data_IF_807985151794
#
_entry.id   IF_807985151794
#
_cell.length_a   1.000
_cell.length_b   1.000
_cell.length_c   1.000
_cell.angle_alpha   90.00
_cell.angle_beta   90.00
_cell.angle_gamma   90.00
#
_symmetry.space_group_name_H-M   'P 1'
#
loop_
_entity.id
_entity.type
_entity.pdbx_description
1 polymer ?
#
# COMPACT_ATOMS: atom_id res chain seq x y z
N UNK A 1 6.53 6.69 14.76
CA UNK A 1 7.74 5.51 13.26
C UNK A 1 8.78 6.14 13.42
N UNK A 2 10.00 5.60 13.44
CA UNK A 2 11.23 6.35 13.51
C UNK A 2 11.86 6.31 11.92
N UNK A 3 11.97 7.71 11.66
CA UNK A 3 12.02 7.86 10.34
C UNK A 3 13.71 7.49 10.17
N UNK A 4 14.21 6.73 8.69
CA UNK A 4 15.36 6.50 8.15
C UNK A 4 16.08 7.28 7.84
N UNK A 5 15.34 8.16 6.60
CA UNK A 5 15.53 8.64 5.50
C UNK A 5 15.70 10.70 5.52
N UNK A 6 16.44 10.78 5.31
CA UNK A 6 16.54 12.34 5.45
C UNK A 6 16.92 13.11 4.13
N UNK A 7 16.13 14.21 3.70
CA UNK A 7 16.28 14.64 2.64
C UNK A 7 17.51 15.17 2.24
N UNK A 8 18.17 15.16 0.98
CA UNK A 8 19.49 15.39 0.53
C UNK A 8 19.48 15.16 -1.46
N UNK A 9 20.24 16.55 -1.81
CA UNK A 9 19.90 17.19 -3.13
C UNK A 9 18.97 16.36 -3.80
N UNK A 10 17.16 17.20 -3.48
CA UNK A 10 15.67 16.46 -4.17
C UNK A 10 15.39 15.19 -3.92
N UNK A 11 16.42 14.35 -3.43
CA UNK A 11 16.09 13.00 -3.05
C UNK A 11 16.13 12.44 -1.44
N UNK A 12 16.54 11.51 -1.30
CA UNK A 12 16.68 10.84 0.21
C UNK A 12 17.66 10.16 0.57
N UNK A 13 18.31 10.52 1.39
CA UNK A 13 19.36 9.58 1.96
C UNK A 13 19.23 8.90 3.13
N UNK A 14 19.99 7.73 3.16
CA UNK A 14 19.83 6.58 4.91
C UNK A 14 21.48 6.69 5.18
N UNK A 15 21.39 6.38 6.41
CA UNK A 15 22.66 6.11 7.07
C UNK A 15 23.34 4.40 6.35
N UNK A 16 24.45 4.29 5.98
CA UNK A 16 25.13 3.46 5.53
C UNK A 16 24.73 2.11 6.63
N UNK A 17 24.75 1.78 7.27
CA UNK A 17 24.54 0.41 8.39
C UNK A 17 23.39 0.38 8.10
N UNK A 18 22.09 1.25 7.64
CA UNK A 18 20.82 0.66 6.86
C UNK A 18 20.57 0.10 5.75
N UNK A 19 21.48 -0.30 4.94
CA UNK A 19 21.71 -0.59 3.59
C UNK A 19 23.20 -0.84 3.40
N UNK A 20 23.01 -2.48 3.31
CA UNK A 20 24.22 -3.59 3.70
C UNK A 20 23.74 -4.00 2.22
N UNK A 21 25.58 -4.49 1.78
CA UNK A 21 25.41 -5.59 0.45
C UNK A 21 24.77 -7.00 0.86
N UNK A 22 24.05 -7.54 0.13
CA UNK A 22 23.81 -9.13 0.23
C UNK A 22 24.17 -9.93 -0.95
N UNK A 23 23.74 -11.00 -1.13
CA UNK A 23 24.16 -11.92 -1.89
C UNK A 23 23.41 -11.59 -3.07
N UNK A 24 22.19 -11.06 -3.36
CA UNK A 24 21.73 -10.68 -4.95
C UNK A 24 21.49 -9.46 -5.08
N UNK A 25 21.78 -8.83 -3.91
CA UNK A 25 21.59 -6.96 -4.11
C UNK A 25 22.02 -6.12 -2.74
N UNK A 26 21.34 -5.21 -2.32
CA UNK A 26 21.50 -4.59 -1.07
C UNK A 26 20.24 -5.07 -0.09
N UNK A 27 20.57 -5.01 0.73
CA UNK A 27 19.22 -5.43 1.79
C UNK A 27 19.69 -4.33 3.13
N UNK A 28 19.05 -4.53 4.38
CA UNK A 28 18.64 -3.64 5.73
C UNK A 28 17.58 -3.59 6.00
N UNK A 29 17.80 -2.98 7.06
CA UNK A 29 16.54 -2.09 7.43
C UNK A 29 15.89 -1.01 6.54
N UNK A 30 16.45 -0.13 5.93
CA UNK A 30 15.52 0.91 4.87
C UNK A 30 15.42 -0.22 3.79
N UNK A 31 15.60 -1.19 3.03
CA UNK A 31 15.15 -1.44 1.89
C UNK A 31 14.08 -2.74 2.48
N UNK A 32 14.54 -3.73 3.24
CA UNK A 32 13.10 -4.26 4.14
C UNK A 32 11.25 -3.70 4.42
N UNK A 33 11.93 -1.82 4.67
CA UNK A 33 11.09 -1.66 5.21
C UNK A 33 10.07 -1.17 3.63
N UNK A 34 11.25 -0.54 2.66
CA UNK A 34 10.43 -0.51 1.61
C UNK A 34 10.42 -1.36 1.02
N UNK A 35 10.76 -2.48 0.89
CA UNK A 35 9.63 -3.75 0.26
C UNK A 35 8.24 -3.84 0.95
N UNK A 36 8.25 -3.87 2.20
CA UNK A 36 6.89 -4.34 3.20
C UNK A 36 5.79 -2.91 2.40
N UNK A 37 6.20 -2.29 2.46
CA UNK A 37 5.68 -1.18 1.93
C UNK A 37 5.05 -1.03 0.07
N UNK A 38 5.77 -1.78 -0.29
CA UNK A 38 5.53 -2.03 -2.28
C UNK A 38 4.66 -2.94 -1.66
N UNK A 39 4.99 -4.20 -0.85
CA UNK A 39 3.74 -4.93 -0.46
C UNK A 39 2.47 -4.51 0.08
N UNK A 40 2.61 -3.52 0.55
CA UNK A 40 1.27 -2.63 1.43
C UNK A 40 0.36 -2.21 -0.17
N UNK A 41 1.21 -1.17 -0.97
CA UNK A 41 0.49 -0.52 -1.89
C UNK A 41 -0.36 -1.68 -3.15
N UNK A 42 0.58 -2.37 -3.14
CA UNK A 42 0.03 -3.57 -4.29
C UNK A 42 -0.97 -4.56 -3.53
N UNK A 43 -1.35 -4.95 -2.13
CA UNK A 43 -2.19 -4.93 -2.08
C UNK A 43 -3.67 -4.37 -2.05
N UNK A 44 -3.13 -3.28 -1.81
CA UNK A 44 -4.08 -1.97 -2.15
C UNK A 44 -5.07 -1.97 -3.46
N UNK A 45 -3.70 -1.83 -4.27
CA UNK A 45 -4.38 -2.04 -6.10
C UNK A 45 -4.85 -3.21 -6.39
N UNK A 46 -4.53 -4.36 -5.72
CA UNK A 46 -5.74 -5.73 -6.12
C UNK A 46 -6.53 -5.82 -5.02
N UNK A 47 -6.46 -5.32 -4.22
CA UNK A 47 -8.19 -4.79 -3.82
C UNK A 47 -8.94 -3.94 -3.73
N UNK A 48 -8.58 -2.91 -4.76
CA UNK A 48 -9.03 -1.67 -5.55
C UNK A 48 -9.56 -2.46 -6.41
N UNK A 49 -9.11 -2.93 -7.22
CA UNK A 49 -9.85 -4.56 -8.33
C UNK A 49 -10.84 -5.49 -8.01
N UNK A 50 -10.49 -6.21 -6.77
CA UNK A 50 -11.21 -7.34 -6.60
C UNK A 50 -12.43 -6.78 -5.80
N UNK A 51 -12.61 -6.16 -5.00
CA UNK A 51 -13.59 -5.90 -4.14
C UNK A 51 -15.03 -5.37 -4.99
N UNK A 52 -14.72 -4.46 -6.12
CA UNK A 52 -15.97 -4.39 -6.95
C UNK A 52 -16.65 -5.50 -7.30
N UNK A 53 -15.89 -6.48 -7.51
CA UNK A 53 -16.49 -7.78 -8.00
C UNK A 53 -17.13 -8.70 -7.32
N UNK A 54 -16.80 -8.46 -5.94
CA UNK A 54 -17.28 -8.96 -4.72
C UNK A 54 -18.24 -8.63 -4.30
N UNK A 55 -18.25 -7.09 -4.78
CA UNK A 55 -19.58 -6.58 -4.48
C UNK A 55 -20.88 -6.55 -5.31
N UNK A 56 -20.36 -6.52 -6.65
CA UNK A 56 -21.51 -7.34 -7.69
C UNK A 56 -21.69 -8.53 -7.40
N UNK A 57 -21.38 -9.87 -7.34
CA UNK A 57 -21.83 -11.04 -6.66
C UNK A 57 -22.78 -10.66 -5.81
N UNK A 58 -22.20 -9.41 -4.53
CA UNK A 58 -23.94 -9.90 -3.45
C UNK A 58 -24.59 -9.00 -3.61
N UNK A 59 -24.91 -8.26 -4.82
CA UNK A 59 -25.87 -7.61 -5.37
C UNK A 59 -26.38 -8.02 -6.34
N UNK A 60 -26.00 -9.14 -6.84
CA UNK A 60 -26.87 -10.13 -7.66
C UNK A 60 -27.47 -11.07 -6.77
N UNK A 61 -27.11 -11.36 -5.67
CA UNK A 61 -27.53 -12.46 -4.45
C UNK A 61 -28.34 -11.46 -3.78
N UNK A 62 -28.69 -9.88 -4.45
CA UNK A 62 -29.54 -9.68 -3.30
C UNK A 62 -29.23 -8.87 -1.60
N UNK A 63 -28.18 -8.89 -1.41
CA UNK A 63 -27.41 -9.16 -0.39
C UNK A 63 -26.55 -7.30 0.07
N UNK A 64 -26.97 -6.63 -0.51
CA UNK A 64 -26.85 -4.92 -0.51
C UNK A 64 -27.17 -4.50 0.80
N UNK A 65 -27.59 -5.02 1.91
CA UNK A 65 -27.63 -4.40 2.96
C UNK A 65 -27.26 -4.93 4.13
N UNK A 66 -26.31 -6.46 3.59
CA UNK A 66 -25.62 -6.76 4.41
C UNK A 66 -24.38 -6.09 5.11
N UNK A 67 -23.98 -6.89 6.73
CA UNK A 67 -22.52 -6.08 7.11
C UNK A 67 -20.95 -6.22 5.99
N UNK A 68 -21.07 -7.74 5.71
CA UNK A 68 -20.45 -7.78 4.43
C UNK A 68 -20.24 -6.49 3.50
N UNK A 69 -20.96 -6.41 2.86
CA UNK A 69 -21.26 -5.47 1.65
C UNK A 69 -21.02 -3.86 2.06
N UNK A 70 -21.42 -3.70 3.74
CA UNK A 70 -21.09 -2.53 4.03
C UNK A 70 -19.98 -2.31 4.49
N UNK A 71 -18.88 -3.44 4.87
CA UNK A 71 -17.48 -3.78 4.73
C UNK A 71 -16.68 -3.26 3.52
N UNK A 72 -17.01 -4.46 2.92
CA UNK A 72 -16.56 -4.35 1.48
C UNK A 72 -16.57 -2.60 0.48
N UNK A 73 -17.55 -2.09 1.17
CA UNK A 73 -18.14 -0.18 0.43
C UNK A 73 -16.97 0.20 1.16
N UNK A 74 -16.84 0.11 2.67
CA UNK A 74 -16.02 1.19 3.07
C UNK A 74 -14.68 0.73 3.21
N UNK A 75 -14.42 -0.60 3.02
CA UNK A 75 -12.59 -1.31 2.67
C UNK A 75 -12.27 -0.21 1.32
N UNK A 76 -13.28 -0.56 0.05
CA UNK A 76 -12.82 0.77 -1.40
C UNK A 76 -12.43 1.75 -1.30
N UNK A 77 -13.53 2.31 -0.37
CA UNK A 77 -13.04 3.84 -0.14
C UNK A 77 -12.29 3.97 0.51
N UNK A 78 -11.61 3.44 1.63
CA UNK A 78 -10.69 3.48 2.51
C UNK A 78 -9.42 3.55 1.34
N UNK A 79 -9.11 2.18 0.64
CA UNK A 79 -8.43 1.81 -0.61
C UNK A 79 -8.29 3.17 -1.57
N UNK A 80 -9.03 3.28 -2.18
CA UNK A 80 -9.13 4.42 -3.25
C UNK A 80 -8.57 6.00 -2.21
N UNK A 81 -8.84 6.55 -1.10
CA UNK A 81 -8.39 7.13 -0.42
C UNK A 81 -6.87 7.77 0.12
N UNK A 82 -6.19 6.09 0.29
CA UNK A 82 -5.20 5.61 0.68
C UNK A 82 -4.53 5.97 -0.46
N UNK A 83 -4.48 5.55 -1.35
CA UNK A 83 -4.04 5.77 -3.29
C UNK A 83 -3.90 6.79 -3.45
N UNK A 84 -5.00 7.39 -3.11
CA UNK A 84 -4.56 9.35 -3.53
C UNK A 84 -4.27 10.05 -2.94
N UNK A 85 -3.73 9.52 -1.24
CA UNK A 85 -2.60 10.47 -0.86
C UNK A 85 -1.41 9.89 -0.90
N UNK A 86 -1.42 8.66 -1.86
CA UNK A 86 0.22 8.09 -1.97
C UNK A 86 0.22 8.47 -3.40
N UNK A 87 -0.38 8.93 -4.46
CA UNK A 87 -0.01 9.65 -5.58
C UNK A 87 -0.21 11.48 -5.52
N UNK A 88 -0.60 11.71 -4.15
CA UNK A 88 -0.46 13.45 -4.11
C UNK A 88 1.61 13.38 -3.41
N UNK A 89 2.15 12.73 -3.00
CA UNK A 89 3.50 12.45 -2.38
C UNK A 89 4.34 12.03 -3.92
N UNK A 90 3.77 11.81 -4.99
CA UNK A 90 4.61 11.13 -5.99
C UNK A 90 4.75 9.81 -5.98
N UNK A 91 4.08 9.09 -5.14
CA UNK A 91 3.81 7.30 -4.69
C UNK A 91 2.87 6.83 -5.48
N UNK A 92 3.02 5.90 -6.91
CA UNK A 92 2.22 5.54 -7.21
C UNK A 92 2.14 6.16 -8.73
#
# INVERSE_FOLDING_TARGET
MERLTRPLNGGYVVDETKVVPGSEGYTGEAINRLGKFEDFVEQLMASQTEIPKQLQMLRDEGKEKSYRYKELMGKKLTDSYILGLLKSHGIG
#
